data_IF_980131546682
#
_entry.id   IF_980131546682
#
_cell.length_a   1.000
_cell.length_b   1.000
_cell.length_c   1.000
_cell.angle_alpha   90.00
_cell.angle_beta   90.00
_cell.angle_gamma   90.00
#
_symmetry.space_group_name_H-M   'P 1'
#
loop_
_entity.id
_entity.type
_entity.pdbx_description
1 polymer ?
#
# COMPACT_ATOMS: atom_id res chain seq x y z
N UNK A 1 2.23 64.84 5.97
CA UNK A 1 2.69 64.36 7.50
C UNK A 1 2.48 63.40 8.05
N UNK A 2 1.48 63.16 8.59
CA UNK A 2 0.46 62.14 8.70
C UNK A 2 -0.56 61.20 8.27
N UNK A 3 -0.44 61.52 6.93
CA UNK A 3 -0.89 61.10 5.57
C UNK A 3 0.37 59.99 5.09
N UNK A 4 1.45 60.71 4.70
CA UNK A 4 2.74 60.50 4.02
C UNK A 4 2.91 59.30 4.73
N UNK A 5 3.08 59.18 6.38
CA UNK A 5 3.11 58.19 7.20
C UNK A 5 2.63 57.02 6.92
N UNK A 6 0.94 57.34 7.08
CA UNK A 6 -0.63 56.55 6.44
C UNK A 6 0.11 55.53 5.26
N UNK A 7 0.75 56.46 3.89
CA UNK A 7 0.67 56.05 2.43
C UNK A 7 2.03 54.96 3.18
N UNK A 8 2.96 55.47 3.58
CA UNK A 8 4.35 54.23 3.74
C UNK A 8 3.74 52.77 4.17
N UNK A 9 3.28 53.26 5.46
CA UNK A 9 2.96 52.24 6.11
C UNK A 9 1.81 50.99 5.57
N UNK A 10 0.91 51.36 4.23
CA UNK A 10 0.13 50.70 3.39
C UNK A 10 0.85 50.14 2.46
N UNK A 11 1.94 50.69 1.97
CA UNK A 11 2.86 50.29 1.01
C UNK A 11 4.14 48.99 1.59
N UNK A 12 4.19 49.17 2.68
CA UNK A 12 5.27 48.23 3.70
C UNK A 12 4.31 46.83 3.62
N UNK A 13 2.97 46.76 4.64
CA UNK A 13 1.87 46.61 4.20
C UNK A 13 1.61 45.55 3.18
N UNK A 14 1.16 45.80 1.88
CA UNK A 14 0.63 45.63 0.56
C UNK A 14 2.16 44.07 0.50
N UNK A 15 3.35 44.76 0.61
CA UNK A 15 4.80 43.79 0.43
C UNK A 15 4.83 43.26 1.16
N UNK A 16 4.60 42.90 2.99
CA UNK A 16 4.25 41.62 3.89
C UNK A 16 3.60 40.99 3.26
N UNK A 17 2.22 41.77 2.80
CA UNK A 17 0.64 40.34 2.01
C UNK A 17 1.24 39.40 1.05
N UNK A 18 1.78 40.60 0.05
CA UNK A 18 2.35 39.76 -1.31
C UNK A 18 3.41 38.49 -0.73
N UNK A 19 4.09 39.21 0.40
CA UNK A 19 4.85 37.64 0.65
C UNK A 19 4.30 36.45 0.98
N UNK A 20 3.37 36.97 1.63
CA UNK A 20 2.66 35.51 2.52
C UNK A 20 2.03 34.78 1.36
N UNK A 21 1.10 35.56 0.33
CA UNK A 21 0.37 35.51 -0.36
C UNK A 21 1.48 34.16 -1.77
N UNK A 22 2.63 34.75 -1.95
CA UNK A 22 3.40 33.73 -2.83
C UNK A 22 3.65 32.76 -2.06
N UNK A 23 4.38 32.44 -0.26
CA UNK A 23 4.47 31.74 0.54
C UNK A 23 3.18 30.96 0.37
N UNK A 24 2.23 30.99 0.35
CA UNK A 24 0.76 30.17 0.40
C UNK A 24 0.97 29.08 -0.52
N UNK A 25 1.20 30.29 -1.63
CA UNK A 25 0.76 29.44 -3.36
C UNK A 25 1.99 28.41 -3.40
N UNK A 26 3.35 28.94 -2.90
CA UNK A 26 4.40 27.93 -2.97
C UNK A 26 3.90 26.63 -2.37
N UNK A 27 3.39 26.73 -1.25
CA UNK A 27 3.01 25.77 -0.60
C UNK A 27 1.77 24.45 -1.21
N UNK A 28 0.97 25.26 -1.11
CA UNK A 28 -0.40 24.58 -2.31
C UNK A 28 0.01 24.07 -3.26
N UNK A 29 1.31 24.63 -4.25
CA UNK A 29 0.98 23.78 -5.51
C UNK A 29 2.21 22.64 -4.90
N UNK A 30 2.78 23.04 -4.18
CA UNK A 30 3.64 21.37 -3.60
C UNK A 30 2.79 20.67 -3.05
N UNK A 31 1.52 21.00 -2.59
CA UNK A 31 0.60 20.31 -1.57
C UNK A 31 0.30 19.51 -2.73
N UNK A 32 -0.72 20.05 -4.04
CA UNK A 32 -1.03 19.39 -5.18
C UNK A 32 -0.24 18.46 -5.68
N UNK A 33 1.35 18.51 -5.99
CA UNK A 33 2.04 18.14 -6.65
C UNK A 33 2.77 16.56 -5.25
N UNK A 34 2.36 16.78 -4.70
CA UNK A 34 1.89 15.45 -3.02
C UNK A 34 1.27 14.55 -3.63
N UNK A 35 -0.47 15.32 -3.43
CA UNK A 35 -1.48 14.75 -3.70
C UNK A 35 -1.50 14.25 -5.51
N UNK A 36 -0.97 14.47 -6.19
CA UNK A 36 -1.40 13.23 -7.35
C UNK A 36 0.18 12.72 -7.69
N UNK A 37 0.97 12.94 -6.90
CA UNK A 37 2.38 11.69 -6.93
C UNK A 37 1.86 10.26 -5.98
N UNK A 38 1.14 10.79 -4.88
CA UNK A 38 0.59 9.88 -4.14
C UNK A 38 -0.31 9.06 -4.43
N UNK A 39 -1.19 9.55 -5.29
CA UNK A 39 -2.22 8.86 -5.90
C UNK A 39 -2.07 7.72 -6.78
N UNK A 40 -1.24 8.46 -7.97
CA UNK A 40 -0.52 7.84 -9.20
C UNK A 40 0.34 6.54 -8.27
N UNK A 41 1.27 7.03 -6.87
CA UNK A 41 1.99 5.61 -6.64
C UNK A 41 1.22 4.83 -6.08
N UNK A 42 -0.16 4.69 -5.28
CA UNK A 42 -1.52 4.07 -5.00
C UNK A 42 -1.82 3.09 -5.68
N UNK A 43 -2.47 3.90 -7.14
CA UNK A 43 -2.64 3.32 -8.20
C UNK A 43 -1.84 2.19 -9.02
N UNK A 44 -0.48 2.64 -9.12
CA UNK A 44 0.78 1.55 -9.93
C UNK A 44 0.85 0.04 -8.53
N UNK A 45 0.91 0.62 -7.29
CA UNK A 45 0.97 -0.44 -6.30
C UNK A 45 -0.39 -1.24 -6.33
N UNK A 46 -1.49 -1.11 -6.66
CA UNK A 46 -2.58 -1.75 -6.85
C UNK A 46 -2.61 -2.54 -7.62
N UNK A 47 -1.80 -1.94 -8.67
CA UNK A 47 -1.94 -3.17 -9.81
C UNK A 47 -0.36 -4.19 -9.93
N UNK A 48 0.29 -3.18 -9.22
CA UNK A 48 1.76 -4.27 -8.90
C UNK A 48 1.73 -5.18 -8.12
N UNK A 49 0.73 -5.32 -6.83
CA UNK A 49 1.50 -5.72 -5.47
C UNK A 49 0.18 -7.39 -5.94
N UNK A 50 -0.47 -7.67 -6.57
CA UNK A 50 -0.63 -8.56 -6.94
C UNK A 50 0.09 -9.87 -7.99
N UNK A 51 1.02 -9.13 -8.87
CA UNK A 51 2.32 -9.43 -9.27
C UNK A 51 3.28 -10.18 -8.29
N UNK A 52 3.59 -9.53 -7.55
CA UNK A 52 4.43 -9.79 -6.35
C UNK A 52 3.79 -10.79 -5.74
N UNK A 53 2.54 -11.01 -4.72
CA UNK A 53 1.79 -11.86 -4.25
C UNK A 53 1.90 -13.81 -5.05
N UNK A 54 2.17 -13.47 -6.38
CA UNK A 54 2.19 -14.60 -7.44
C UNK A 54 3.28 -14.80 -7.40
N UNK A 55 4.61 -14.06 -7.43
CA UNK A 55 5.81 -14.50 -7.46
C UNK A 55 6.57 -15.05 -5.80
N UNK A 56 5.81 -14.41 -4.66
CA UNK A 56 5.85 -15.62 -3.64
C UNK A 56 5.34 -16.12 -3.24
N UNK A 57 4.02 -16.61 -3.80
CA UNK A 57 2.83 -17.93 -3.95
C UNK A 57 4.35 -19.02 -4.51
N UNK A 58 4.49 -18.94 -5.74
CA UNK A 58 5.15 -19.52 -6.49
C UNK A 58 6.68 -20.10 -5.91
N UNK A 59 7.38 -19.21 -5.27
CA UNK A 59 8.57 -19.59 -4.23
C UNK A 59 7.80 -20.83 -3.03
N UNK A 60 6.76 -20.46 -2.70
CA UNK A 60 6.34 -21.28 -1.95
C UNK A 60 5.81 -22.56 -2.19
N UNK A 61 4.89 -22.60 -3.57
CA UNK A 61 5.32 -23.55 -4.42
C UNK A 61 6.27 -24.71 -4.50
N UNK A 62 7.59 -24.24 -4.99
CA UNK A 62 8.64 -24.87 -5.15
C UNK A 62 9.18 -25.54 -3.75
N UNK A 63 8.82 -24.80 -2.58
CA UNK A 63 9.38 -25.22 -1.34
C UNK A 63 8.41 -26.12 -1.02
N UNK A 64 7.21 -26.58 -1.14
CA UNK A 64 6.21 -27.77 -1.10
C UNK A 64 6.84 -29.23 -2.04
N UNK A 65 7.22 -28.53 -3.46
CA UNK A 65 7.37 -29.49 -4.06
C UNK A 65 8.60 -30.28 -4.12
N UNK A 66 9.91 -29.38 -3.06
CA UNK A 66 11.23 -29.92 -2.39
C UNK A 66 10.92 -30.91 -0.95
N UNK A 67 9.75 -30.19 -0.54
CA UNK A 67 8.85 -31.00 0.65
C UNK A 67 8.38 -32.60 0.39
N UNK A 68 7.58 -32.33 -0.92
CA UNK A 68 7.30 -33.69 -1.51
C UNK A 68 8.56 -34.87 -1.81
N UNK A 69 9.59 -33.99 -2.44
CA UNK A 69 10.76 -35.14 -2.98
C UNK A 69 11.27 -35.57 -1.64
N UNK A 70 11.40 -34.76 -0.26
CA UNK A 70 12.18 -35.28 0.54
C UNK A 70 11.01 -36.51 1.04
N UNK A 71 10.28 -36.50 0.99
CA UNK A 71 8.89 -37.69 1.37
C UNK A 71 9.05 -39.03 0.35
N UNK A 72 9.42 -38.45 -0.86
CA UNK A 72 9.65 -39.73 -1.81
C UNK A 72 10.84 -40.09 -1.41
N UNK A 73 11.99 -39.31 -1.33
CA UNK A 73 13.61 -40.03 -1.00
C UNK A 73 13.40 -40.11 0.47
N UNK A 74 12.41 -40.35 1.34
CA UNK A 74 12.19 -41.39 2.67
C UNK A 74 11.38 -42.62 2.40
N UNK A 75 10.57 -42.56 1.30
CA UNK A 75 10.19 -43.71 0.89
C UNK A 75 11.06 -44.62 0.41
N UNK A 76 11.67 -44.19 -0.98
CA UNK A 76 12.55 -44.65 -1.50
C UNK A 76 13.63 -45.42 -0.78
N UNK A 77 14.03 -44.99 0.37
CA UNK A 77 15.60 -45.73 1.54
C UNK A 77 14.47 -46.40 2.06
N UNK A 78 13.61 -45.97 2.91
CA UNK A 78 12.29 -47.50 3.31
C UNK A 78 12.38 -49.12 2.53
N UNK A 79 12.21 -48.54 1.03
CA UNK A 79 12.21 -49.73 0.04
C UNK A 79 13.51 -50.03 -0.22
N UNK A 80 14.59 -49.92 0.20
CA UNK A 80 16.07 -50.00 -0.05
C UNK A 80 16.38 -49.72 -1.83
N UNK A 81 15.52 -48.43 -2.07
CA UNK A 81 15.84 -48.48 -3.59
C UNK A 81 17.06 -47.09 -3.82
N UNK A 82 17.24 -47.12 -2.28
CA UNK A 82 18.24 -45.63 -2.65
C UNK A 82 19.21 -46.17 -1.36
N UNK A 83 20.80 -45.86 -1.53
CA UNK A 83 21.67 -45.92 -0.71
C UNK A 83 21.17 -45.14 0.82
N UNK A 84 22.25 -44.88 1.76
CA UNK A 84 22.23 -44.09 3.03
C UNK A 84 22.85 -43.06 2.80
N UNK A 85 23.42 -43.40 1.92
CA UNK A 85 24.88 -41.97 1.70
C UNK A 85 23.94 -41.19 0.62
N UNK A 86 23.51 -41.66 -0.58
CA UNK A 86 22.89 -40.65 -1.47
C UNK A 86 21.40 -40.22 -0.86
N UNK A 87 20.56 -40.72 -0.09
CA UNK A 87 19.43 -40.20 0.60
C UNK A 87 20.04 -39.56 1.59
N UNK A 88 21.13 -39.53 2.33
CA UNK A 88 21.30 -38.52 2.96
C UNK A 88 21.88 -37.02 2.87
N UNK A 89 23.12 -37.24 1.29
CA UNK A 89 22.88 -36.12 0.28
C UNK A 89 22.12 -35.14 0.06
N UNK A 90 21.57 -36.17 -0.70
CA UNK A 90 19.85 -35.05 -1.26
C UNK A 90 19.08 -34.92 -0.45
N UNK A 91 18.61 -35.61 0.48
CA UNK A 91 17.81 -34.61 1.54
C UNK A 91 18.10 -33.67 1.99
N UNK A 92 19.83 -33.74 2.61
CA UNK A 92 20.87 -32.28 3.30
C UNK A 92 20.33 -31.09 2.39
N UNK A 93 20.69 -31.48 0.92
CA UNK A 93 20.26 -30.29 -0.04
C UNK A 93 19.13 -30.31 -0.51
N UNK A 94 18.10 -31.00 -0.52
CA UNK A 94 17.00 -30.39 -0.35
C UNK A 94 16.30 -29.69 0.43
N UNK A 95 16.53 -29.51 1.78
CA UNK A 95 16.17 -28.89 3.77
C UNK A 95 17.41 -28.03 3.07
N UNK A 96 18.38 -27.51 2.74
CA UNK A 96 19.39 -26.32 2.59
C UNK A 96 18.32 -25.14 1.85
N UNK A 97 18.31 -25.72 0.22
CA UNK A 97 17.17 -25.06 -0.18
C UNK A 97 15.89 -24.57 -0.03
N UNK A 98 15.33 -25.81 0.67
CA UNK A 98 13.78 -25.38 1.28
C UNK A 98 14.29 -24.02 2.40
N UNK A 99 15.04 -24.14 2.96
CA UNK A 99 15.63 -23.06 4.32
C UNK A 99 15.39 -21.56 3.49
N UNK A 100 16.65 -22.06 2.78
CA UNK A 100 16.89 -20.52 2.00
C UNK A 100 15.71 -19.80 1.06
N UNK A 101 14.83 -21.18 0.78
CA UNK A 101 13.67 -20.21 0.26
C UNK A 101 12.84 -19.66 0.90
N UNK A 102 12.72 -19.88 2.02
CA UNK A 102 11.39 -20.29 3.13
C UNK A 102 11.82 -19.08 3.83
N UNK A 103 13.03 -18.74 3.93
CA UNK A 103 13.55 -17.26 4.93
C UNK A 103 13.47 -16.39 3.78
N UNK A 104 14.13 -16.08 2.73
CA UNK A 104 13.62 -15.21 1.36
C UNK A 104 12.36 -14.89 0.89
N UNK A 105 11.39 -15.96 1.08
CA UNK A 105 9.80 -16.09 0.91
C UNK A 105 9.69 -15.22 2.26
N UNK A 106 9.97 -14.86 2.96
CA UNK A 106 9.51 -14.66 4.11
C UNK A 106 9.71 -12.85 4.26
N UNK A 107 11.45 -12.93 3.93
CA UNK A 107 11.96 -11.20 3.74
C UNK A 107 10.86 -10.63 2.75
N UNK A 108 11.11 -11.41 1.55
CA UNK A 108 9.91 -10.31 0.55
C UNK A 108 8.41 -10.29 1.02
N UNK A 109 8.07 -10.94 1.53
CA UNK A 109 6.85 -10.91 2.32
C UNK A 109 6.71 -9.71 3.08
N UNK A 110 7.92 -9.45 4.03
CA UNK A 110 7.50 -8.46 5.26
C UNK A 110 7.47 -7.19 4.31
N UNK A 111 8.91 -7.22 3.29
CA UNK A 111 9.35 -6.08 2.38
C UNK A 111 8.01 -5.88 2.10
N UNK A 112 6.92 -6.56 1.13
CA UNK A 112 5.73 -5.91 0.65
C UNK A 112 4.83 -5.15 1.06
N UNK A 113 4.62 -5.87 2.54
CA UNK A 113 3.92 -5.35 3.61
C UNK A 113 3.96 -4.20 4.31
N UNK A 114 5.56 -3.90 4.80
CA UNK A 114 5.75 -2.99 4.95
C UNK A 114 6.06 -1.28 3.63
N UNK A 115 6.28 -2.02 2.44
CA UNK A 115 5.61 -1.14 1.03
C UNK A 115 4.16 -0.87 1.21
N UNK A 116 3.24 -1.73 1.45
CA UNK A 116 2.29 -1.52 1.28
C UNK A 116 1.67 -0.65 2.51
N UNK A 117 1.59 -0.81 3.97
CA UNK A 117 1.87 0.02 4.54
C UNK A 117 1.73 1.57 4.73
N UNK A 118 3.19 1.59 3.67
CA UNK A 118 3.78 2.67 4.05
C UNK A 118 2.79 3.88 2.94
N UNK A 119 2.59 2.86 1.30
CA UNK A 119 1.84 3.48 -0.01
C UNK A 119 0.34 3.86 1.28
N UNK A 120 -0.49 3.22 1.64
CA UNK A 120 -1.44 3.45 1.88
C UNK A 120 -1.81 4.58 3.00
N UNK A 121 -0.68 5.05 3.84
CA UNK A 121 -0.41 5.94 4.61
C UNK A 121 -0.56 6.95 4.03
N UNK A 122 0.78 7.37 3.24
CA UNK A 122 0.90 8.37 2.35
C UNK A 122 -0.39 8.67 1.55
N UNK A 123 -1.01 7.63 0.90
CA UNK A 123 -2.29 7.84 0.19
C UNK A 123 -3.25 8.59 0.99
N UNK A 124 -3.66 8.02 1.84
CA UNK A 124 -4.41 8.55 3.02
C UNK A 124 -4.48 10.01 2.91
N UNK A 125 -3.21 10.39 3.72
CA UNK A 125 -2.67 11.91 3.74
C UNK A 125 -3.47 12.53 2.59
N UNK A 126 -2.78 12.43 1.19
CA UNK A 126 -3.42 12.44 -0.13
C UNK A 126 -4.74 13.01 -0.16
N UNK A 127 -5.73 12.29 0.46
CA UNK A 127 -7.42 12.36 0.21
C UNK A 127 -7.61 13.81 0.99
N UNK A 128 -8.45 14.47 -0.29
CA UNK A 128 -8.71 16.31 -0.18
C UNK A 128 -10.42 16.05 -0.39
N UNK A 129 -11.32 16.91 0.30
CA UNK A 129 -12.22 17.12 0.51
C UNK A 129 -13.10 17.05 -1.33
N UNK A 130 -12.31 17.83 -2.29
CA UNK A 130 -12.62 17.73 -3.38
C UNK A 130 -12.99 16.28 -4.11
N UNK A 131 -11.88 15.43 -4.01
CA UNK A 131 -11.82 14.25 -4.34
C UNK A 131 -12.86 13.29 -4.13
N UNK A 132 -12.63 13.57 -2.39
CA UNK A 132 -13.98 12.36 -1.84
C UNK A 132 -15.61 12.84 -1.70
N UNK A 133 -15.47 14.14 -2.41
CA UNK A 133 -16.87 14.82 -2.48
C UNK A 133 -17.71 13.83 -3.98
N UNK A 134 -16.83 14.05 -4.64
CA UNK A 134 -16.99 13.11 -6.15
C UNK A 134 -17.34 11.61 -5.83
N UNK A 135 -16.71 11.04 -5.22
CA UNK A 135 -17.20 9.27 -4.50
C UNK A 135 -18.30 9.06 -3.39
N UNK A 136 -19.63 8.83 -4.07
CA UNK A 136 -20.43 8.19 -3.23
C UNK A 136 -20.46 7.03 -2.29
N UNK A 137 -19.53 7.52 -1.29
CA UNK A 137 -18.87 6.50 0.22
C UNK A 137 -19.79 4.92 0.50
N UNK A 138 -21.19 5.85 0.05
CA UNK A 138 -22.49 4.17 0.81
C UNK A 138 -22.59 3.89 0.06
N UNK A 139 -22.92 4.25 -1.80
CA UNK A 139 -22.93 3.09 -3.03
C UNK A 139 -21.77 2.77 -3.04
N UNK A 140 -20.77 2.64 -3.07
CA UNK A 140 -19.03 2.03 -3.03
C UNK A 140 -19.36 0.76 -2.32
N UNK A 141 -19.08 1.39 -1.25
CA UNK A 141 -19.31 0.17 -0.09
C UNK A 141 -20.62 -0.86 -0.45
N UNK A 142 -21.93 -0.51 -0.55
CA UNK A 142 -22.72 -1.83 -0.92
C UNK A 142 -22.72 -2.32 -2.09
N UNK A 143 -21.57 -1.78 -3.33
CA UNK A 143 -20.74 -2.42 -4.49
C UNK A 143 -19.74 -3.08 -4.39
N UNK A 144 -18.97 -3.18 -2.92
CA UNK A 144 -18.54 -4.26 -2.64
C UNK A 144 -18.77 -5.43 -1.73
N UNK A 145 -19.67 -4.80 -0.80
CA UNK A 145 -20.46 -6.14 -0.73
C UNK A 145 -21.38 -6.99 -1.31
N UNK A 146 -22.18 -6.15 -2.27
CA UNK A 146 -22.80 -6.73 -3.02
C UNK A 146 -21.73 -7.66 -4.09
N UNK A 147 -21.02 -6.99 -4.54
CA UNK A 147 -19.38 -8.15 -5.56
C UNK A 147 -18.86 -8.92 -4.67
N UNK A 148 -18.98 -9.02 -3.73
CA UNK A 148 -18.60 -10.16 -2.05
C UNK A 148 -19.14 -11.37 -2.21
N UNK A 149 -20.63 -11.08 -2.01
CA UNK A 149 -21.85 -11.81 -1.90
C UNK A 149 -22.25 -12.40 -3.10
N UNK A 150 -22.16 -11.94 -4.36
CA UNK A 150 -21.85 -12.58 -5.84
C UNK A 150 -20.27 -13.49 -6.13
N UNK A 151 -19.72 -13.37 -4.76
CA UNK A 151 -18.14 -14.20 -5.26
C UNK A 151 -17.49 -13.57 -6.40
N UNK A 152 -17.71 -12.24 -6.85
CA UNK A 152 -16.93 -12.15 -7.91
C UNK A 152 -15.55 -11.11 -7.55
N UNK A 153 -15.33 -11.11 -6.32
CA UNK A 153 -14.41 -10.62 -5.65
C UNK A 153 -14.00 -11.63 -4.64
N UNK A 154 -12.72 -12.18 -3.77
CA UNK A 154 -12.42 -12.76 -3.05
C UNK A 154 -12.09 -12.04 -1.85
N UNK A 155 -11.91 -13.02 -0.74
CA UNK A 155 -11.71 -12.25 1.00
C UNK A 155 -10.52 -11.18 0.70
N UNK A 156 -9.90 -11.74 0.51
CA UNK A 156 -8.52 -10.90 0.08
C UNK A 156 -9.03 -8.78 -0.01
N UNK A 157 -9.42 -9.30 -1.36
CA UNK A 157 -10.00 -8.32 -2.10
C UNK A 157 -10.93 -7.47 -1.19
N UNK A 158 -11.79 -8.02 -0.73
CA UNK A 158 -13.03 -7.85 -0.26
C UNK A 158 -12.59 -6.84 1.32
N UNK A 159 -11.79 -7.88 2.04
CA UNK A 159 -11.34 -6.96 3.15
C UNK A 159 -10.48 -5.70 3.31
N UNK A 160 -9.47 -5.57 2.07
CA UNK A 160 -8.69 -4.62 1.33
C UNK A 160 -9.54 -3.47 0.94
N UNK A 161 -10.70 -3.40 0.11
CA UNK A 161 -11.48 -2.68 0.00
C UNK A 161 -12.35 -1.86 0.53
N UNK A 162 -13.13 -2.80 1.77
CA UNK A 162 -13.57 -2.47 3.27
C UNK A 162 -12.61 -1.26 3.86
N UNK A 163 -11.61 -1.81 3.99
CA UNK A 163 -10.56 -0.88 4.89
C UNK A 163 -10.22 0.63 3.79
N UNK A 164 -9.93 0.57 3.10
CA UNK A 164 -9.88 1.68 1.90
C UNK A 164 -11.02 2.73 2.38
N UNK A 165 -12.11 1.91 2.08
CA UNK A 165 -13.67 3.17 2.23
C UNK A 165 -14.07 3.39 3.77
N UNK A 166 -13.01 2.87 4.68
CA UNK A 166 -13.62 2.99 5.81
C UNK A 166 -12.12 4.45 6.16
N UNK A 167 -10.96 4.58 5.92
CA UNK A 167 -9.81 5.33 5.53
C UNK A 167 -10.60 6.67 4.83
N UNK A 168 -11.57 6.48 3.49
CA UNK A 168 -12.21 7.47 3.02
C UNK A 168 -13.11 8.25 4.12
N UNK A 169 -13.76 7.49 4.37
CA UNK A 169 -15.07 7.79 5.47
C UNK A 169 -14.30 8.71 6.68
N UNK A 170 -13.51 8.46 7.13
CA UNK A 170 -12.71 8.71 8.62
C UNK A 170 -11.82 10.26 7.81
N UNK A 171 -11.15 10.50 7.03
CA UNK A 171 -11.21 11.62 6.14
C UNK A 171 -11.60 12.67 6.15
N UNK A 172 -13.12 12.11 5.58
CA UNK A 172 -13.83 12.91 5.32
C UNK A 172 -14.65 13.35 6.54
N UNK A 173 -14.77 12.83 7.22
CA UNK A 173 -15.27 13.44 8.57
C UNK A 173 -14.58 14.54 9.34
N UNK A 174 -13.34 14.55 9.24
CA UNK A 174 -12.24 14.93 9.61
C UNK A 174 -12.15 16.31 9.20
N UNK A 175 -12.03 16.15 7.23
CA UNK A 175 -12.15 17.38 6.69
C UNK A 175 -13.06 18.42 6.94
N UNK A 176 -14.40 17.81 7.03
CA UNK A 176 -15.61 18.64 7.40
C UNK A 176 -15.86 19.38 8.53
N UNK A 177 -14.62 18.82 9.63
CA UNK A 177 -14.80 19.23 10.79
C UNK A 177 -14.32 20.64 11.34
N UNK A 178 -12.60 20.81 10.05
CA UNK A 178 -11.93 21.75 10.08
C UNK A 178 -11.79 23.20 8.98
N UNK A 179 -12.99 23.46 9.47
CA UNK A 179 -13.77 24.55 8.46
C UNK A 179 -13.56 25.91 9.44
N UNK A 180 -12.40 26.98 8.98
CA UNK A 180 -12.62 27.90 9.24
C UNK A 180 -14.00 28.93 8.75
N UNK A 181 -14.53 28.96 10.00
CA UNK A 181 -16.09 29.89 9.74
C UNK A 181 -15.32 31.43 8.41
N UNK A 182 -16.24 31.39 7.82
CA UNK A 182 -15.61 32.32 6.68
C UNK A 182 -15.78 33.63 7.35
#
# INVERSE_FOLDING_TARGET
MSVDIAYVAIGELDKLLAQYEEKLKGIEDTWRAFVDSSQALKGSWDSDIAKAKIRLEQIQAVVAELAREVEVLTAKRELGLISEEDYRKLVEDARSKMAELEERAKALGDRIAQIDARIKYVWARSLTREKLSKVDLVALEKRVEDAYAAGAIDQDAYAKLKSEIAVMKAVWEVLNILEPSP
#
